data_IF_952177035685
#
_entry.id   IF_952177035685
#
_cell.length_a   1.000
_cell.length_b   1.000
_cell.length_c   1.000
_cell.angle_alpha   90.00
_cell.angle_beta   90.00
_cell.angle_gamma   90.00
#
_symmetry.space_group_name_H-M   'P 1'
#
loop_
_entity.id
_entity.type
_entity.pdbx_description
1 polymer ?
#
# COMPACT_ATOMS: atom_id res chain seq x y z
N UNK A 1 4.87 24.36 3.13
CA UNK A 1 4.19 22.86 3.13
C UNK A 1 4.74 22.21 1.78
N UNK A 2 4.34 22.94 0.58
CA UNK A 2 4.57 22.61 -0.41
C UNK A 2 5.40 21.86 -1.07
N UNK A 3 6.75 22.59 -0.67
CA UNK A 3 8.41 22.88 -1.25
C UNK A 3 8.67 21.24 -0.23
N UNK A 4 8.15 21.05 0.49
CA UNK A 4 8.72 20.16 1.67
C UNK A 4 8.15 18.62 0.85
N UNK A 5 6.98 18.78 0.70
CA UNK A 5 6.36 17.23 -0.26
C UNK A 5 7.05 17.21 -1.20
N UNK A 6 7.33 18.66 -2.13
CA UNK A 6 8.04 18.11 -3.59
C UNK A 6 9.47 17.68 -3.11
N UNK A 7 9.89 17.97 -2.48
CA UNK A 7 11.13 17.50 -1.33
C UNK A 7 11.65 15.95 -1.88
N UNK A 8 10.31 14.88 -0.67
CA UNK A 8 9.73 13.97 -0.26
C UNK A 8 9.63 13.48 -1.78
N UNK A 9 8.72 13.81 -2.94
CA UNK A 9 8.79 13.60 -4.04
C UNK A 9 9.74 13.21 -4.52
N UNK A 10 10.50 13.88 -5.13
CA UNK A 10 11.68 14.07 -5.99
C UNK A 10 13.33 13.17 -5.17
N UNK A 11 13.23 12.97 -3.85
CA UNK A 11 14.08 12.15 -3.33
C UNK A 11 13.67 10.88 -3.59
N UNK A 12 12.19 10.35 -3.32
CA UNK A 12 11.80 9.20 -3.51
C UNK A 12 11.70 8.67 -4.95
N UNK A 13 11.47 9.23 -5.86
CA UNK A 13 11.57 9.00 -7.18
C UNK A 13 12.81 8.92 -7.98
N UNK A 14 13.18 10.02 -7.39
CA UNK A 14 14.94 9.90 -8.03
C UNK A 14 15.49 9.09 -7.35
N UNK A 15 15.46 8.45 -6.05
CA UNK A 15 16.54 7.23 -6.22
C UNK A 15 15.51 5.72 -6.88
N UNK A 16 14.32 6.17 -6.77
CA UNK A 16 13.88 5.08 -7.95
C UNK A 16 14.82 5.15 -9.35
N UNK A 17 14.52 6.25 -10.08
CA UNK A 17 15.06 6.10 -11.38
C UNK A 17 16.41 5.86 -11.34
N UNK A 18 17.06 5.95 -10.27
CA UNK A 18 18.70 5.67 -10.60
C UNK A 18 18.94 4.38 -10.34
N UNK A 19 18.01 3.54 -9.54
CA UNK A 19 17.80 1.99 -9.44
C UNK A 19 17.47 1.50 -10.86
N UNK A 20 17.00 2.04 -11.88
CA UNK A 20 16.04 1.38 -13.12
C UNK A 20 17.36 1.66 -13.53
N UNK A 21 17.43 2.73 -13.62
CA UNK A 21 19.11 3.05 -14.66
C UNK A 21 19.85 1.72 -14.38
N UNK A 22 20.00 1.56 -13.04
CA UNK A 22 21.63 1.00 -12.73
C UNK A 22 20.75 -0.73 -13.58
N UNK A 23 19.59 -0.74 -13.08
CA UNK A 23 19.18 -2.41 -13.61
C UNK A 23 19.26 -2.72 -15.07
N UNK A 24 18.65 -1.51 -15.94
CA UNK A 24 17.76 -1.27 -17.59
C UNK A 24 18.52 -2.59 -17.98
N UNK A 25 20.24 -2.32 -18.43
CA UNK A 25 20.34 -2.90 -19.18
C UNK A 25 20.08 -4.65 -19.11
N UNK A 26 20.67 -4.64 -17.61
CA UNK A 26 20.79 -6.47 -17.33
C UNK A 26 18.90 -6.68 -17.70
N UNK A 27 17.72 -6.02 -17.55
CA UNK A 27 16.56 -6.68 -17.46
C UNK A 27 16.47 -6.74 -19.25
N UNK A 28 16.75 -5.44 -19.52
CA UNK A 28 16.63 -5.63 -21.01
C UNK A 28 17.21 -7.33 -21.79
N UNK A 29 18.14 -7.35 -21.46
CA UNK A 29 19.37 -8.35 -21.85
C UNK A 29 18.47 -10.10 -21.39
N UNK A 30 17.82 -9.82 -20.13
CA UNK A 30 16.70 -10.82 -19.70
C UNK A 30 15.20 -11.32 -20.86
N UNK A 31 14.96 -9.74 -21.15
CA UNK A 31 13.49 -9.89 -21.57
C UNK A 31 13.44 -10.10 -22.92
N UNK A 32 14.79 -9.94 -23.54
CA UNK A 32 14.76 -10.14 -25.35
C UNK A 32 15.07 -12.18 -25.17
N UNK A 33 15.22 -12.45 -24.49
CA UNK A 33 15.41 -14.16 -24.33
C UNK A 33 14.31 -14.57 -24.11
N UNK A 34 12.97 -13.55 -24.23
CA UNK A 34 11.68 -14.43 -23.99
C UNK A 34 10.98 -14.41 -25.25
N UNK A 35 10.97 -15.46 -25.45
CA UNK A 35 10.92 -16.48 -26.80
C UNK A 35 9.11 -16.01 -27.45
N UNK A 36 8.34 -15.72 -26.46
CA UNK A 36 7.07 -15.53 -26.43
C UNK A 36 7.13 -14.12 -26.84
N UNK A 37 8.11 -13.09 -26.82
CA UNK A 37 8.38 -11.79 -27.26
C UNK A 37 9.24 -11.46 -28.58
N UNK A 38 9.78 -12.47 -29.20
CA UNK A 38 10.84 -12.94 -29.86
C UNK A 38 10.60 -12.23 -30.95
N UNK A 39 9.32 -11.19 -31.41
CA UNK A 39 9.11 -11.09 -32.47
C UNK A 39 8.61 -8.99 -32.53
N UNK A 40 8.90 -8.98 -31.20
CA UNK A 40 9.16 -7.45 -30.65
C UNK A 40 10.13 -6.76 -31.14
N UNK A 41 10.25 -5.41 -31.62
CA UNK A 41 10.96 -4.48 -31.87
C UNK A 41 12.02 -4.59 -30.57
N UNK A 42 12.94 -3.44 -30.80
CA UNK A 42 13.63 -3.33 -29.62
C UNK A 42 13.54 -2.32 -28.93
N UNK A 43 12.55 -1.37 -29.62
CA UNK A 43 11.88 -0.16 -29.14
C UNK A 43 10.93 -0.29 -27.97
N UNK A 44 10.07 -1.12 -28.59
CA UNK A 44 8.66 -2.03 -27.81
C UNK A 44 9.24 -2.84 -26.88
N UNK A 45 10.90 -3.93 -26.86
CA UNK A 45 11.01 -4.48 -25.82
C UNK A 45 11.47 -3.52 -24.50
N UNK A 46 12.16 -2.26 -25.07
CA UNK A 46 12.98 -1.53 -23.89
C UNK A 46 11.89 -0.84 -23.48
N UNK A 47 10.96 0.17 -23.88
CA UNK A 47 9.92 0.40 -23.43
C UNK A 47 9.11 -0.79 -22.34
N UNK A 48 8.99 -1.70 -22.75
CA UNK A 48 8.08 -2.62 -21.83
C UNK A 48 8.93 -3.22 -20.24
N UNK A 49 10.23 -3.36 -20.22
CA UNK A 49 11.41 -3.03 -19.38
C UNK A 49 11.34 -1.99 -18.78
N UNK A 50 11.11 -0.68 -19.19
CA UNK A 50 11.05 0.58 -18.78
C UNK A 50 9.68 0.25 -17.88
N UNK A 51 8.77 0.18 -18.47
CA UNK A 51 7.00 -0.10 -17.76
C UNK A 51 7.04 -1.22 -16.62
N UNK A 52 7.57 -2.47 -16.73
CA UNK A 52 7.68 -3.26 -15.91
C UNK A 52 8.36 -3.23 -14.46
N UNK A 53 9.67 -2.07 -14.82
CA UNK A 53 10.39 -1.57 -13.77
C UNK A 53 9.78 -0.36 -13.24
N UNK A 54 9.50 -0.06 -13.72
CA UNK A 54 8.72 1.28 -13.00
C UNK A 54 7.60 1.30 -12.30
N UNK A 55 6.64 0.42 -12.77
CA UNK A 55 5.43 -0.44 -12.03
C UNK A 55 5.72 -1.25 -10.71
N UNK A 56 6.75 -1.82 -10.65
CA UNK A 56 6.98 -2.96 -9.52
C UNK A 56 7.90 -2.15 -8.54
N UNK A 57 8.38 -1.16 -8.80
CA UNK A 57 9.50 -0.10 -7.75
C UNK A 57 9.01 0.84 -7.57
N UNK A 58 7.65 1.18 -8.16
CA UNK A 58 7.17 2.85 -7.70
C UNK A 58 6.12 2.76 -6.54
N UNK A 59 5.48 1.36 -6.39
CA UNK A 59 5.08 0.91 -5.17
C UNK A 59 5.44 1.44 -3.76
N UNK A 60 6.58 1.19 -3.81
CA UNK A 60 7.55 1.33 -2.43
C UNK A 60 8.07 2.50 -2.46
N UNK A 61 8.48 3.54 -3.72
CA UNK A 61 9.12 4.97 -3.42
C UNK A 61 7.51 5.61 -2.84
N UNK A 62 5.95 5.45 -3.74
CA UNK A 62 5.43 6.37 -2.99
C UNK A 62 4.57 5.66 -2.01
N UNK A 63 4.16 4.30 -1.39
CA UNK A 63 4.33 3.72 0.17
C UNK A 63 5.11 4.61 0.97
N UNK A 64 6.37 4.78 0.83
CA UNK A 64 7.69 6.18 1.38
C UNK A 64 6.85 7.34 1.59
N UNK A 65 6.72 7.49 -0.09
CA UNK A 65 5.88 9.18 0.28
C UNK A 65 4.89 9.11 0.79
N UNK A 66 3.53 8.66 1.03
CA UNK A 66 2.16 8.56 1.60
C UNK A 66 3.22 8.24 3.37
N UNK A 67 3.90 7.93 3.66
CA UNK A 67 4.61 7.97 4.92
C UNK A 67 5.29 9.37 5.39
N UNK A 68 6.33 9.55 5.25
CA UNK A 68 6.98 11.13 4.83
C UNK A 68 5.47 11.73 4.77
N UNK A 69 4.44 11.95 3.81
CA UNK A 69 3.38 13.18 3.96
C UNK A 69 2.75 12.88 5.38
N UNK A 70 1.97 12.06 5.74
CA UNK A 70 1.34 11.06 6.59
C UNK A 70 2.01 12.11 7.83
N UNK A 71 3.63 11.90 8.04
CA UNK A 71 4.72 12.52 9.39
C UNK A 71 4.27 13.83 8.96
N UNK A 72 3.99 14.66 7.92
CA UNK A 72 3.61 16.35 8.05
C UNK A 72 2.56 16.29 8.74
N UNK A 73 1.77 15.88 8.52
CA UNK A 73 0.28 16.13 9.29
C UNK A 73 0.39 15.49 10.34
N UNK A 74 0.34 14.48 11.13
CA UNK A 74 0.10 13.75 12.44
C UNK A 74 1.75 13.72 13.20
N UNK A 75 2.73 14.21 12.53
CA UNK A 75 3.66 14.07 13.87
C UNK A 75 4.55 12.85 13.63
N UNK A 76 6.05 13.00 13.64
CA UNK A 76 6.87 11.64 13.84
C UNK A 76 6.28 10.80 15.23
N UNK A 77 5.44 10.96 15.97
CA UNK A 77 5.19 9.86 17.00
C UNK A 77 3.77 9.97 16.98
N UNK A 78 2.90 9.59 15.87
CA UNK A 78 1.34 9.50 15.86
C UNK A 78 2.01 8.82 14.12
N UNK A 79 3.07 8.90 13.57
CA UNK A 79 3.85 7.78 12.42
C UNK A 79 4.83 7.02 12.62
N UNK A 80 5.03 6.28 13.80
CA UNK A 80 6.08 5.82 14.60
C UNK A 80 6.48 4.83 13.25
N UNK A 81 7.87 4.30 13.43
CA UNK A 81 8.29 3.73 12.78
C UNK A 81 8.27 1.69 13.61
N UNK A 82 8.20 2.63 14.89
CA UNK A 82 7.46 0.79 15.67
C UNK A 82 6.42 2.04 16.41
N UNK A 83 5.25 0.46 15.75
CA UNK A 83 3.93 0.86 16.33
C UNK A 83 3.26 -0.35 17.56
N UNK A 84 3.47 0.37 18.15
CA UNK A 84 3.49 -0.54 19.84
C UNK A 84 2.16 0.29 20.27
N UNK A 85 0.87 0.51 20.32
CA UNK A 85 -0.50 1.07 21.00
C UNK A 85 -0.65 0.44 22.67
N UNK A 86 -0.28 -0.84 22.69
CA UNK A 86 0.11 -1.24 23.87
C UNK A 86 0.99 -1.79 24.88
N UNK A 87 2.07 -0.69 24.43
CA UNK A 87 3.31 -0.39 25.29
C UNK A 87 3.64 -1.77 25.97
N UNK A 88 3.54 -2.34 24.72
CA UNK A 88 4.15 -4.29 24.79
C UNK A 88 5.94 -3.95 25.31
N UNK A 89 6.60 -4.43 26.09
CA UNK A 89 7.73 -4.70 26.22
C UNK A 89 9.17 -5.36 25.03
N UNK A 90 9.67 -4.77 24.24
CA UNK A 90 10.55 -5.18 23.42
C UNK A 90 11.73 -4.55 22.94
N UNK A 91 12.69 -5.22 22.98
CA UNK A 91 13.97 -5.16 21.85
C UNK A 91 14.37 -4.72 20.44
N UNK A 92 13.13 -4.76 19.52
CA UNK A 92 12.85 -4.58 18.56
C UNK A 92 13.83 -3.03 18.00
N UNK A 93 15.03 -3.38 17.26
CA UNK A 93 15.39 -2.12 16.69
C UNK A 93 14.37 -1.74 15.85
N UNK A 94 14.62 0.14 15.53
CA UNK A 94 13.84 0.92 13.99
C UNK A 94 13.84 0.13 13.11
N UNK A 95 13.13 -0.07 12.18
CA UNK A 95 13.18 -1.01 10.53
C UNK A 95 13.98 0.28 10.11
N UNK A 96 14.97 -0.55 9.04
CA UNK A 96 15.56 0.59 8.06
C UNK A 96 14.51 1.36 7.56
N UNK A 97 13.11 0.83 7.03
CA UNK A 97 12.24 0.84 5.92
C UNK A 97 11.03 0.53 6.77
N UNK A 98 10.11 1.34 6.01
CA UNK A 98 8.90 0.40 6.51
C UNK A 98 8.11 1.21 7.95
N UNK A 99 7.33 0.43 8.57
CA UNK A 99 6.66 0.50 9.86
C UNK A 99 6.42 -1.05 10.62
N UNK A 100 6.83 -1.23 11.09
CA UNK A 100 6.46 -2.75 12.18
C UNK A 100 5.59 -2.29 13.42
N UNK A 101 4.31 -3.55 13.59
CA UNK A 101 3.26 -3.76 14.86
C UNK A 101 3.70 -4.31 15.34
N UNK A 102 3.96 -4.15 16.84
CA UNK A 102 4.42 -4.79 18.24
C UNK A 102 3.28 -5.92 18.36
N UNK A 103 3.23 -6.96 18.51
CA UNK A 103 2.15 -7.88 19.38
C UNK A 103 2.65 -8.86 19.72
N UNK A 104 1.98 -9.38 20.83
CA UNK A 104 2.07 -10.51 21.59
C UNK A 104 1.21 -11.53 20.67
N UNK A 105 0.46 -11.19 19.82
CA UNK A 105 -0.35 -12.37 19.53
C UNK A 105 0.62 -12.92 18.48
N UNK A 106 0.54 -14.39 18.35
CA UNK A 106 1.38 -15.91 17.47
C UNK A 106 0.43 -15.41 16.36
N UNK A 107 1.05 -14.81 15.32
CA UNK A 107 0.33 -14.29 13.57
C UNK A 107 0.58 -15.60 12.82
N UNK A 108 1.50 -16.47 13.41
CA UNK A 108 1.96 -17.92 12.21
C UNK A 108 1.23 -18.67 13.06
N UNK A 109 0.29 -18.55 13.89
CA UNK A 109 -1.09 -19.57 14.51
C UNK A 109 -2.04 -20.13 13.55
N UNK A 110 -1.93 -21.24 12.86
CA UNK A 110 -3.24 -21.62 11.76
C UNK A 110 -4.29 -21.65 12.25
N UNK A 111 -4.45 -22.05 13.63
CA UNK A 111 -5.94 -21.38 13.89
C UNK A 111 -6.39 -20.24 14.13
N UNK A 112 -5.99 -19.23 14.06
CA UNK A 112 -5.94 -17.48 14.28
C UNK A 112 -6.22 -17.27 12.62
N UNK A 113 -5.02 -17.77 11.69
CA UNK A 113 -5.20 -17.73 10.04
C UNK A 113 -7.28 -18.30 9.92
N UNK A 114 -7.17 -19.72 9.95
CA UNK A 114 -8.07 -20.07 9.89
C UNK A 114 -9.69 -19.52 10.42
N UNK A 115 -9.54 -18.51 12.03
CA UNK A 115 -11.06 -17.98 12.00
C UNK A 115 -10.90 -16.43 11.20
N UNK A 116 -9.79 -15.46 11.21
CA UNK A 116 -8.98 -14.84 10.31
C UNK A 116 -10.14 -14.88 8.98
N UNK A 117 -9.71 -16.31 7.67
CA UNK A 117 -9.82 -16.33 6.66
C UNK A 117 -11.73 -16.96 6.77
N UNK A 118 -12.06 -17.47 7.65
CA UNK A 118 -13.66 -17.91 7.72
C UNK A 118 -14.34 -16.57 8.34
N UNK A 119 -14.00 -15.48 8.56
CA UNK A 119 -14.71 -14.66 9.23
C UNK A 119 -14.46 -13.94 7.99
N UNK A 120 -13.50 -13.64 7.19
CA UNK A 120 -13.65 -13.23 5.93
C UNK A 120 -14.77 -13.70 4.55
N UNK A 121 -14.49 -14.73 4.86
CA UNK A 121 -15.72 -15.74 3.69
C UNK A 121 -17.16 -15.58 3.90
N UNK A 122 -17.27 -16.12 5.21
CA UNK A 122 -18.79 -15.81 5.63
C UNK A 122 -19.48 -14.83 5.67
N UNK A 123 -18.43 -13.73 5.44
CA UNK A 123 -19.16 -11.87 5.09
C UNK A 123 -18.73 -11.87 3.87
N UNK A 124 -19.01 -12.46 3.13
CA UNK A 124 -18.47 -12.15 1.78
C UNK A 124 -19.61 -11.58 0.77
N UNK A 125 -19.65 -10.45 0.08
CA UNK A 125 -20.45 -9.91 -0.48
C UNK A 125 -20.91 -10.68 -1.64
N UNK A 126 -22.46 -11.20 -1.62
CA UNK A 126 -22.81 -12.24 -2.91
C UNK A 126 -23.86 -11.59 -3.69
N UNK A 127 -24.75 -12.19 -4.71
CA UNK A 127 -26.03 -11.81 -5.60
C UNK A 127 -25.28 -10.97 -6.21
N UNK A 128 -26.02 -9.98 -7.42
CA UNK A 128 -25.70 -9.12 -8.27
C UNK A 128 -27.17 -7.97 -8.46
N UNK A 129 -26.37 -6.91 -9.04
CA UNK A 129 -27.73 -6.59 -9.47
C UNK A 129 -28.49 -5.61 -8.00
N UNK A 130 -29.77 -5.69 -8.55
CA UNK A 130 -30.59 -5.01 -6.90
C UNK A 130 -30.73 -6.39 -6.13
N UNK A 131 -30.33 -7.69 -6.33
CA UNK A 131 -29.67 -8.41 -4.92
C UNK A 131 -29.16 -8.64 -4.45
N UNK A 132 -27.80 -7.95 -4.73
CA UNK A 132 -26.26 -7.79 -4.47
C UNK A 132 -26.53 -7.72 -2.76
N UNK A 133 -25.89 -8.61 -2.28
CA UNK A 133 -26.12 -8.07 -0.16
C UNK A 133 -24.35 -8.17 -0.46
N UNK A 134 -23.56 -6.36 0.54
CA UNK A 134 -22.85 -6.04 0.68
C UNK A 134 -21.92 -6.64 1.12
N UNK A 135 -20.53 -6.47 1.30
CA UNK A 135 -19.54 -7.45 2.00
C UNK A 135 -20.33 -7.18 3.67
N UNK A 136 -20.26 -7.98 4.75
CA UNK A 136 -20.74 -7.88 6.04
C UNK A 136 -19.21 -7.83 6.77
N UNK A 137 -18.01 -7.55 6.34
CA UNK A 137 -16.64 -7.01 6.77
C UNK A 137 -17.09 -5.68 6.46
N UNK A 138 -17.07 -5.19 8.09
CA UNK A 138 -17.55 -3.80 8.17
C UNK A 138 -16.05 -2.78 9.60
N UNK A 139 -16.22 -1.96 9.76
CA UNK A 139 -15.59 -1.66 11.33
C UNK A 139 -15.72 -2.19 12.20
N UNK A 140 -17.22 -2.23 11.94
CA UNK A 140 -17.98 -2.73 13.54
C UNK A 140 -17.82 -4.05 13.82
N UNK A 141 -18.16 -4.92 12.24
CA UNK A 141 -17.97 -6.61 12.74
C UNK A 141 -16.52 -6.64 13.04
N UNK A 142 -15.89 -6.73 12.83
CA UNK A 142 -13.92 -6.98 12.95
C UNK A 142 -13.36 -6.10 14.59
N UNK A 143 -14.44 -5.49 15.15
CA UNK A 143 -14.33 -4.89 16.33
C UNK A 143 -15.25 -5.81 17.20
N UNK A 144 -16.59 -6.70 16.77
CA UNK A 144 -17.06 -7.28 17.47
C UNK A 144 -16.65 -8.28 17.63
N UNK A 145 -16.17 -8.83 16.31
CA UNK A 145 -15.58 -10.54 16.34
C UNK A 145 -14.29 -10.49 15.90
N UNK A 146 -13.39 -9.71 15.35
CA UNK A 146 -11.45 -10.26 15.48
C UNK A 146 -10.66 -9.66 16.43
N UNK A 147 -11.73 -8.35 17.21
CA UNK A 147 -10.44 -8.04 17.87
C UNK A 147 -10.20 -9.14 19.12
N UNK A 148 -11.91 -9.74 19.73
CA UNK A 148 -11.47 -10.80 20.67
C UNK A 148 -10.44 -11.81 20.57
N UNK A 149 -10.03 -11.95 19.37
CA UNK A 149 -8.53 -12.49 19.02
C UNK A 149 -7.50 -12.41 19.22
N UNK A 150 -7.45 -11.19 19.81
CA UNK A 150 -6.17 -10.86 19.44
C UNK A 150 -6.05 -11.13 21.88
N UNK A 151 -7.02 -11.14 22.30
CA UNK A 151 -7.15 -11.82 23.17
C UNK A 151 -6.70 -13.12 23.73
N UNK A 152 -7.78 -14.17 22.39
CA UNK A 152 -7.61 -15.37 22.52
C UNK A 152 -6.41 -16.11 21.77
N UNK A 153 -5.67 -15.83 21.35
CA UNK A 153 -4.29 -15.84 20.84
C UNK A 153 -2.94 -15.34 21.33
N UNK A 154 -3.14 -14.49 22.66
CA UNK A 154 -2.40 -13.82 23.05
C UNK A 154 -1.10 -14.85 23.51
N UNK A 155 0.06 -15.01 23.68
CA UNK A 155 0.95 -15.62 24.40
C UNK A 155 2.14 -14.40 25.47
N UNK A 156 3.32 -15.32 25.75
CA UNK A 156 4.40 -14.57 26.40
C UNK A 156 5.62 -13.99 25.50
N UNK A 157 5.51 -14.32 24.09
CA UNK A 157 6.39 -14.14 23.17
C UNK A 157 6.11 -13.14 22.22
N UNK A 158 6.78 -11.85 22.11
CA UNK A 158 6.41 -10.78 21.85
C UNK A 158 7.23 -10.76 20.13
N UNK A 159 6.40 -10.74 19.31
CA UNK A 159 6.74 -10.81 17.30
C UNK A 159 6.66 -8.87 17.13
N UNK A 160 6.86 -8.88 15.75
CA UNK A 160 6.42 -7.82 15.19
C UNK A 160 6.45 -8.22 13.62
N UNK A 161 5.13 -7.73 13.04
CA UNK A 161 4.94 -7.55 11.67
C UNK A 161 4.98 -6.02 11.04
N UNK A 162 5.48 -6.52 9.47
CA UNK A 162 5.27 -5.34 8.46
C UNK A 162 4.11 -4.70 8.71
N UNK A 163 3.78 -3.54 8.34
CA UNK A 163 2.52 -2.30 7.97
C UNK A 163 3.12 -1.41 6.96
N UNK A 164 1.88 -1.37 5.75
CA UNK A 164 2.37 -0.64 4.94
C UNK A 164 2.67 1.17 5.14
N UNK A 165 1.29 1.20 5.88
CA UNK A 165 1.03 2.37 6.64
C UNK A 165 0.30 2.41 8.05
N UNK A 166 0.60 2.61 9.07
CA UNK A 166 -0.20 2.98 10.58
C UNK A 166 0.42 4.91 10.94
N UNK A 167 -0.99 5.38 11.25
CA UNK A 167 -0.81 6.40 12.13
C UNK A 167 -1.88 6.66 13.14
N UNK A 168 -1.52 7.36 14.13
CA UNK A 168 -2.78 7.91 15.19
C UNK A 168 -3.38 9.35 14.62
N UNK A 169 -4.58 9.29 14.51
CA UNK A 169 -4.92 10.99 13.76
C UNK A 169 -5.33 11.63 14.93
N UNK A 170 -5.15 11.35 16.25
CA UNK A 170 -5.97 11.99 17.59
C UNK A 170 -7.01 11.30 18.10
N UNK A 171 -7.40 10.40 17.46
CA UNK A 171 -8.55 9.99 18.11
C UNK A 171 -8.35 8.07 18.00
N UNK A 172 -8.17 7.70 16.64
CA UNK A 172 -7.92 6.41 16.44
C UNK A 172 -7.28 6.04 15.53
N UNK A 173 -6.17 5.16 15.71
CA UNK A 173 -5.50 4.31 15.19
C UNK A 173 -5.78 3.71 13.70
N UNK A 174 -4.94 4.46 12.72
CA UNK A 174 -5.42 3.95 11.24
C UNK A 174 -4.79 2.51 10.45
N UNK A 175 -5.30 1.57 10.44
CA UNK A 175 -3.64 0.79 9.73
C UNK A 175 -4.27 0.30 8.22
N UNK A 176 -3.58 0.26 6.91
CA UNK A 176 -3.78 0.04 5.77
C UNK A 176 -2.66 -0.63 5.28
N UNK A 177 -3.44 -1.33 4.67
CA UNK A 177 -3.27 -1.81 3.13
C UNK A 177 -2.93 -1.90 2.16
N UNK A 178 -1.70 -1.18 1.80
CA UNK A 178 -1.51 0.05 0.34
C UNK A 178 -1.22 -0.96 -1.05
N UNK A 179 -2.04 -0.31 -2.07
CA UNK A 179 -1.54 -0.84 -3.64
C UNK A 179 -1.73 0.61 -4.27
N UNK A 180 -0.68 0.12 -5.72
CA UNK A 180 -0.87 1.46 -6.15
C UNK A 180 -2.10 1.70 -7.24
N UNK A 181 -3.30 1.31 -7.70
CA UNK A 181 -4.12 1.42 -8.17
C UNK A 181 -4.68 0.22 -8.89
N UNK A 182 -4.29 -0.40 -9.41
CA UNK A 182 -4.56 -1.62 -10.03
C UNK A 182 -5.84 -2.55 -9.52
N UNK A 183 -6.36 -2.82 -10.37
CA UNK A 183 -7.78 -3.81 -10.08
C UNK A 183 -6.73 -5.25 -9.34
N UNK A 184 -6.91 -5.49 -8.17
CA UNK A 184 -6.47 -6.71 -7.64
C UNK A 184 -7.02 -8.13 -8.20
N UNK A 185 -6.17 -8.66 -8.58
CA UNK A 185 -6.90 -10.04 -9.58
C UNK A 185 -7.50 -10.70 -8.37
N UNK A 186 -8.47 -11.25 -8.61
CA UNK A 186 -9.93 -11.85 -7.72
C UNK A 186 -8.61 -12.71 -6.93
N UNK A 187 -7.71 -13.86 -7.43
CA UNK A 187 -6.88 -14.42 -6.33
C UNK A 187 -6.25 -13.72 -5.43
N UNK A 188 -5.88 -12.44 -5.85
CA UNK A 188 -5.43 -11.91 -4.60
C UNK A 188 -6.00 -11.15 -3.82
N UNK A 189 -7.27 -11.20 -3.98
CA UNK A 189 -7.64 -9.97 -3.32
C UNK A 189 -8.08 -11.02 -1.76
N UNK A 190 -8.46 -11.90 -1.71
CA UNK A 190 -8.35 -12.91 -0.34
C UNK A 190 -6.98 -12.68 0.74
N UNK A 191 -6.25 -12.79 -0.06
CA UNK A 191 -4.88 -12.66 0.94
C UNK A 191 -4.36 -11.35 1.31
N UNK A 192 -4.72 -10.14 0.51
CA UNK A 192 -4.23 -9.35 0.69
C UNK A 192 -5.54 -8.38 1.87
N UNK A 193 -6.53 -9.36 2.18
CA UNK A 193 -7.80 -8.56 3.08
C UNK A 193 -7.39 -9.08 4.26
N UNK A 194 -6.78 -10.89 4.20
CA UNK A 194 -6.75 -11.22 5.50
C UNK A 194 -5.01 -10.76 6.01
N UNK A 195 -4.16 -10.53 5.38
CA UNK A 195 -2.86 -9.50 5.79
C UNK A 195 -3.30 -8.04 6.48
N UNK A 196 -4.51 -7.61 5.90
CA UNK A 196 -5.04 -6.36 6.68
C UNK A 196 -5.60 -6.63 8.23
N UNK A 197 -6.71 -7.66 7.84
CA UNK A 197 -7.09 -8.21 9.31
C UNK A 197 -6.50 -8.50 10.28
N UNK A 198 -5.22 -9.53 9.55
CA UNK A 198 -4.28 -9.70 10.77
C UNK A 198 -3.43 -8.67 11.64
N UNK A 199 -3.47 -7.51 10.47
CA UNK A 199 -2.82 -6.53 11.54
C UNK A 199 -3.25 -5.90 11.68
N UNK A 200 -4.69 -5.59 11.95
CA UNK A 200 -6.04 -5.02 13.01
C UNK A 200 -6.10 -5.94 13.94
N UNK A 201 -6.16 -7.53 14.29
CA UNK A 201 -5.53 -8.07 15.40
C UNK A 201 -4.30 -8.09 16.11
N UNK A 202 -3.54 -7.90 15.26
CA UNK A 202 -1.98 -7.41 15.76
C UNK A 202 -1.66 -6.04 17.05
N UNK A 203 -2.28 -5.42 16.33
CA UNK A 203 -3.34 -4.24 17.11
C UNK A 203 -3.90 -4.38 18.61
N UNK A 204 -4.56 -5.10 18.68
CA UNK A 204 -5.28 -5.79 19.66
C UNK A 204 -5.91 -4.62 20.65
N UNK A 205 -6.54 -3.11 20.15
CA UNK A 205 -7.10 -2.29 20.52
C UNK A 205 -8.86 -2.13 19.92
N UNK A 206 -9.18 -1.12 21.12
CA UNK A 206 -10.88 -0.80 20.55
C UNK A 206 -10.73 -0.05 19.17
N UNK A 207 -9.84 1.62 19.60
CA UNK A 207 -9.86 2.79 18.96
C UNK A 207 -9.04 2.37 17.46
N UNK A 208 -8.91 1.22 16.43
CA UNK A 208 -8.45 0.79 15.40
C UNK A 208 -9.01 0.83 14.39
N UNK A 209 -9.02 1.38 13.43
CA UNK A 209 -9.86 1.29 11.61
C UNK A 209 -8.82 0.74 11.01
N UNK A 210 -9.17 -0.82 10.26
CA UNK A 210 -8.68 -0.98 9.22
C UNK A 210 -9.17 -0.47 7.65
N UNK A 211 -8.23 -0.33 6.46
CA UNK A 211 -8.12 0.60 5.52
C UNK A 211 -7.12 -0.53 4.44
N UNK A 212 -8.36 -0.99 3.36
CA UNK A 212 -7.15 -0.86 2.27
C UNK A 212 -7.20 0.00 1.20
N UNK A 213 -6.40 0.58 1.04
CA UNK A 213 -5.83 1.60 0.24
C UNK A 213 -5.29 1.57 -0.89
N UNK A 214 -5.46 2.50 -2.31
CA UNK A 214 -5.08 2.68 -3.29
C UNK A 214 -4.60 4.46 -3.60
N UNK A 215 -3.53 4.34 -4.37
CA UNK A 215 -2.67 5.66 -4.53
C UNK A 215 -3.20 6.39 -5.48
N UNK A 216 -3.99 5.73 -6.64
CA UNK A 216 -4.91 6.53 -7.17
C UNK A 216 -6.01 5.55 -7.71
N UNK A 217 -6.95 5.81 -8.23
CA UNK A 217 -7.80 5.39 -9.02
C UNK A 217 -7.59 5.11 -10.31
N UNK A 218 -7.11 3.38 -10.88
CA UNK A 218 -7.29 3.68 -12.24
C UNK A 218 -8.04 3.57 -13.45
N UNK A 219 -9.44 3.74 -12.58
CA UNK A 219 -10.78 4.23 -13.41
C UNK A 219 -10.76 5.73 -13.98
N UNK A 220 -10.33 6.72 -12.81
CA UNK A 220 -10.15 7.80 -12.88
C UNK A 220 -10.55 8.30 -11.61
N UNK A 221 -9.81 9.46 -10.89
CA UNK A 221 -10.41 9.98 -9.27
C UNK A 221 -11.44 10.53 -9.92
N UNK A 222 -12.30 10.14 -8.93
CA UNK A 222 -14.20 10.61 -8.35
C UNK A 222 -15.00 9.12 -9.34
N UNK A 223 -14.23 8.45 -10.10
CA UNK A 223 -15.38 7.17 -10.41
C UNK A 223 -15.30 6.06 -9.25
N UNK A 224 -16.60 5.11 -9.69
CA UNK A 224 -16.71 3.99 -8.77
C UNK A 224 -15.18 2.97 -8.75
N UNK A 225 -14.55 2.94 -8.09
CA UNK A 225 -14.00 1.56 -8.06
C UNK A 225 -14.37 0.12 -8.51
N UNK A 226 -13.90 -0.85 -8.78
CA UNK A 226 -14.29 -2.28 -9.17
C UNK A 226 -13.15 -3.16 -8.56
N UNK A 227 -12.40 -2.87 -8.32
CA UNK A 227 -11.63 -4.35 -7.96
C UNK A 227 -12.46 -5.44 -6.64
N UNK A 228 -11.39 -6.39 -6.94
CA UNK A 228 -11.99 -7.34 -6.41
C UNK A 228 -12.39 -7.93 -4.66
N UNK A 229 -11.36 -6.90 -4.02
CA UNK A 229 -11.33 -6.48 -2.44
C UNK A 229 -12.71 -6.20 -2.30
N UNK A 230 -13.73 -5.41 -3.08
CA UNK A 230 -14.97 -5.04 -3.06
C UNK A 230 -16.04 -6.33 -2.39
N UNK A 231 -15.68 -7.65 -2.97
CA UNK A 231 -16.34 -8.73 -2.33
C UNK A 231 -15.84 -9.01 -0.93
N UNK A 232 -14.75 -8.68 -0.25
CA UNK A 232 -14.31 -9.37 0.91
C UNK A 232 -14.58 -7.69 1.99
N UNK A 233 -14.35 -6.53 1.59
CA UNK A 233 -14.60 -5.20 2.72
C UNK A 233 -15.63 -4.98 2.50
N UNK A 234 -16.56 -3.82 2.88
CA UNK A 234 -17.51 -3.15 3.06
C UNK A 234 -17.01 -1.86 2.20
N UNK A 235 -17.36 -1.72 1.19
CA UNK A 235 -17.47 -0.72 0.66
C UNK A 235 -18.51 0.33 0.80
N UNK A 236 -18.21 2.10 0.76
CA UNK A 236 -16.75 2.52 0.40
C UNK A 236 -16.08 2.64 2.18
N UNK A 237 -16.86 2.14 3.16
CA UNK A 237 -16.38 2.38 4.52
C UNK A 237 -15.20 2.00 4.60
N UNK A 238 -14.61 0.42 4.17
CA UNK A 238 -12.96 0.30 4.77
C UNK A 238 -12.26 0.65 3.69
N UNK A 239 -12.62 1.69 2.46
CA UNK A 239 -11.32 2.03 1.50
C UNK A 239 -11.38 3.51 1.30
N UNK A 240 -9.81 3.32 1.34
CA UNK A 240 -9.27 4.77 0.86
C UNK A 240 -8.51 4.85 -0.51
N UNK A 241 -9.37 4.88 -1.44
CA UNK A 241 -9.25 4.93 -2.92
C UNK A 241 -8.69 6.67 -3.55
N UNK A 242 -7.00 6.44 -4.21
CA UNK A 242 -6.91 7.67 -4.69
C UNK A 242 -6.95 9.13 -3.85
N UNK A 243 -7.84 9.81 -4.14
CA UNK A 243 -8.40 11.05 -3.52
C UNK A 243 -8.28 11.27 -2.59
N UNK A 244 -9.39 10.02 -1.87
CA UNK A 244 -9.86 9.81 -0.35
C UNK A 244 -8.55 9.08 0.53
N UNK A 245 -7.54 8.94 0.19
CA UNK A 245 -6.53 7.96 0.41
C UNK A 245 -5.56 9.60 1.23
N UNK A 246 -5.11 10.50 -0.01
CA UNK A 246 -4.27 11.61 0.04
C UNK A 246 -4.96 13.00 1.13
N UNK A 247 -6.29 12.99 0.61
CA UNK A 247 -6.74 13.73 1.51
C UNK A 247 -6.85 13.52 2.95
N UNK A 248 -7.13 11.83 3.61
CA UNK A 248 -6.75 11.98 4.50
C UNK A 248 -4.88 12.07 5.46
N UNK A 249 -4.31 11.89 4.50
CA UNK A 249 -3.01 11.91 5.23
C UNK A 249 -2.00 13.28 4.44
N UNK A 250 -2.97 14.25 3.33
CA UNK A 250 -1.91 15.12 3.21
C UNK A 250 -2.54 16.12 4.14
N UNK A 251 -1.34 17.23 4.64
CA UNK A 251 -1.15 18.05 5.82
C UNK A 251 -2.28 19.32 5.62
N UNK A 252 -3.30 19.79 6.06
CA UNK A 252 -4.22 20.38 6.32
C UNK A 252 -3.34 22.02 5.12
N UNK A 253 -4.31 22.73 4.36
CA UNK A 253 -3.98 23.23 3.24
C UNK A 253 -3.72 22.82 2.02
N UNK A 254 -3.14 21.87 2.15
CA UNK A 254 -2.83 20.74 0.68
C UNK A 254 -4.10 19.95 0.08
N UNK A 255 -4.23 20.62 -0.76
CA UNK A 255 -5.65 19.52 -1.36
C UNK A 255 -5.27 18.71 -2.27
N UNK A 256 -5.87 17.59 -3.17
CA UNK A 256 -5.37 16.28 -3.37
C UNK A 256 -4.86 16.52 -4.87
N UNK A 257 -5.53 18.17 -5.81
CA UNK A 257 -5.07 18.55 -6.84
C UNK A 257 -3.60 18.90 -6.88
N UNK A 258 -3.38 19.81 -5.54
CA UNK A 258 -2.27 20.76 -5.29
C UNK A 258 -0.84 19.54 -5.25
N UNK A 259 -1.82 18.30 -4.59
CA UNK A 259 -0.30 17.27 -4.33
C UNK A 259 0.25 16.77 -6.10
N UNK A 260 -1.05 16.42 -6.79
CA UNK A 260 -0.87 15.71 -8.48
C UNK A 260 -0.04 16.87 -9.12
N UNK A 261 -0.02 17.98 -9.16
CA UNK A 261 1.03 19.25 -9.30
C UNK A 261 2.31 19.37 -8.78
N UNK A 262 2.36 18.74 -7.38
CA UNK A 262 3.67 18.67 -6.99
C UNK A 262 4.12 17.95 -7.45
N UNK A 263 3.82 16.57 -7.70
CA UNK A 263 4.09 15.15 -7.61
C UNK A 263 4.89 15.40 -9.46
N UNK A 264 3.78 15.51 -9.82
CA UNK A 264 4.20 16.03 -11.62
C UNK A 264 5.31 17.30 -11.44
N UNK A 265 5.59 18.18 -11.15
CA UNK A 265 6.80 19.09 -11.21
C UNK A 265 7.92 18.56 -10.60
N UNK A 266 7.87 17.57 -9.64
CA UNK A 266 8.97 16.74 -8.85
C UNK A 266 9.34 16.05 -9.78
N UNK A 267 8.78 15.35 -10.60
CA UNK A 267 9.01 14.63 -12.13
C UNK A 267 9.67 14.84 -13.30
N UNK A 268 8.99 16.26 -13.29
CA UNK A 268 10.25 17.33 -14.55
C UNK A 268 11.41 17.50 -13.76
N UNK A 269 11.58 18.13 -12.58
CA UNK A 269 12.73 18.13 -12.34
C UNK A 269 13.49 16.95 -11.91
N UNK A 270 12.97 15.49 -11.66
CA UNK A 270 13.76 14.94 -12.17
C UNK A 270 14.39 14.29 -13.65
N UNK A 271 13.82 15.23 -14.16
CA UNK A 271 13.92 14.66 -15.64
C UNK A 271 13.54 12.92 -16.58
N UNK A 272 12.76 12.71 -15.71
CA UNK A 272 12.40 11.20 -15.53
C UNK A 272 12.17 11.29 -17.39
N UNK A 273 11.69 11.52 -17.82
CA UNK A 273 11.34 11.30 -19.52
C UNK A 273 12.81 11.20 -20.03
N UNK A 274 13.39 12.40 -20.10
CA UNK A 274 14.70 12.20 -21.02
C UNK A 274 15.46 11.24 -20.24
N UNK A 275 15.34 10.45 -19.32
CA UNK A 275 16.37 9.28 -19.17
C UNK A 275 15.72 8.06 -19.50
N UNK A 276 14.81 8.60 -19.55
CA UNK A 276 13.75 6.85 -19.69
C UNK A 276 14.28 6.82 -21.68
N UNK A 277 13.97 8.03 -21.66
CA UNK A 277 14.85 7.94 -23.78
C UNK A 277 16.30 7.78 -23.32
N UNK A 278 17.15 8.28 -22.52
CA UNK A 278 18.37 7.33 -22.72
C UNK A 278 18.94 6.18 -22.27
N UNK A 279 17.88 5.69 -21.34
CA UNK A 279 18.38 4.05 -21.33
C UNK A 279 17.48 3.28 -22.52
N UNK A 280 16.30 3.62 -23.04
CA UNK A 280 15.90 2.61 -24.12
C UNK A 280 17.03 2.80 -25.29
N UNK A 281 17.24 4.25 -25.77
CA UNK A 281 18.71 4.52 -27.11
C UNK A 281 20.00 3.92 -26.19
N UNK A 282 19.99 3.79 -25.07
CA UNK A 282 21.63 3.15 -24.71
C UNK A 282 21.36 1.30 -24.99
N UNK A 283 20.16 0.80 -25.50
CA UNK A 283 19.83 -0.62 -25.19
C UNK A 283 20.00 -0.97 -26.67
N UNK A 284 19.29 -0.31 -27.78
CA UNK A 284 19.06 -0.27 -28.91
C UNK A 284 20.41 0.23 -29.62
N UNK A 285 21.36 1.02 -29.77
CA UNK A 285 22.24 1.71 -30.39
C UNK A 285 23.73 0.34 -30.03
N UNK A 286 23.26 -1.03 -29.81
CA UNK A 286 24.64 -1.97 -29.52
C UNK A 286 23.97 -3.21 -29.80
#
# INVERSE_FOLDING_TARGET
>A
MRNIIKQIVFEEFSRLTDIIEKDFAANYKRKVNNFLLSQMDENITASMVFVSSFESKSGFAIETCAKRVARLKFGEENVPAIVNPRKLPHNFSKPISGQIIVTDVETSNGNLRGEISAFRANNEAHGAGKSRVESGVTQNSIREILLPLSRKYRTSSIYYKPVDLAFFDGENWNVMELKAGGDLDSSNAPSNVEKLLTIYVDMGIENCKAYFATLYNKDGEGNNWKGAVKKHLAYPEMFLIGKNLWTKILPDGIAFEEFTEIYKEALEEIGLNSRIVKMINGCISK
#
